data_IF_644496917956
#
_entry.id   IF_644496917956
#
_cell.length_a   1.000
_cell.length_b   1.000
_cell.length_c   1.000
_cell.angle_alpha   90.00
_cell.angle_beta   90.00
_cell.angle_gamma   90.00
#
_symmetry.space_group_name_H-M   'P 1'
#
loop_
_entity.id
_entity.type
_entity.pdbx_description
1 polymer ?
#
# COMPACT_ATOMS: atom_id res chain seq x y z
N UNK A 1 5.12 27.07 4.61
CA UNK A 1 5.54 26.96 6.08
C UNK A 1 4.58 25.96 6.14
N UNK A 2 4.79 24.33 6.62
CA UNK A 2 4.14 23.64 7.08
C UNK A 2 3.15 23.75 8.23
N UNK A 3 1.70 23.57 7.88
CA UNK A 3 1.34 24.03 9.57
C UNK A 3 1.44 23.09 10.43
N UNK A 4 2.05 23.63 11.50
CA UNK A 4 2.97 22.78 12.99
C UNK A 4 1.53 22.43 13.71
N UNK A 5 2.15 21.23 14.29
CA UNK A 5 0.90 20.89 15.27
C UNK A 5 -0.41 21.32 14.57
N UNK A 6 -1.06 21.13 13.36
CA UNK A 6 -2.05 21.71 13.24
C UNK A 6 -2.54 19.90 12.57
N UNK A 7 -3.98 19.49 12.60
CA UNK A 7 -4.57 18.42 12.52
C UNK A 7 -5.37 19.05 11.09
N UNK A 8 -5.20 18.21 9.52
CA UNK A 8 -6.07 18.84 8.17
C UNK A 8 -6.43 17.83 7.60
N UNK A 9 -7.72 17.91 7.75
CA UNK A 9 -9.27 17.17 7.17
C UNK A 9 -8.57 16.98 5.23
N UNK A 10 -8.68 15.95 5.01
CA UNK A 10 -8.98 15.89 3.75
C UNK A 10 -9.98 14.81 3.42
N UNK A 11 -11.11 14.77 3.03
CA UNK A 11 -12.03 13.89 2.75
C UNK A 11 -12.39 12.95 3.95
N UNK A 12 -12.26 11.85 3.98
CA UNK A 12 -12.54 11.08 5.46
C UNK A 12 -11.29 10.70 6.31
N UNK A 13 -10.41 11.41 5.82
CA UNK A 13 -8.70 11.43 6.40
C UNK A 13 -8.53 12.41 7.03
N UNK A 14 -7.69 11.86 8.23
CA UNK A 14 -6.72 13.43 9.24
C UNK A 14 -5.00 13.20 8.73
N UNK A 15 -4.36 14.40 8.89
CA UNK A 15 -3.11 14.40 8.58
C UNK A 15 -2.47 14.87 9.56
N UNK A 16 -1.52 14.64 10.27
CA UNK A 16 -0.61 15.93 11.00
C UNK A 16 0.67 16.32 10.72
N UNK A 17 1.38 17.66 11.11
CA UNK A 17 2.46 17.51 10.95
C UNK A 17 3.10 18.10 12.27
N UNK A 18 4.18 17.73 12.54
CA UNK A 18 5.02 17.68 13.76
C UNK A 18 6.43 17.74 13.68
N UNK A 19 7.29 18.55 14.29
CA UNK A 19 9.00 18.87 14.54
C UNK A 19 8.74 17.55 14.90
N UNK A 20 10.52 16.89 14.54
CA UNK A 20 11.14 15.53 15.17
C UNK A 20 11.68 16.38 16.25
N UNK A 21 12.08 15.80 17.57
CA UNK A 21 12.92 16.57 18.14
C UNK A 21 14.48 16.34 17.67
N UNK A 22 15.59 16.56 19.33
CA UNK A 22 16.88 16.22 18.86
C UNK A 22 17.70 14.83 18.82
N UNK A 23 16.65 14.03 19.15
CA UNK A 23 16.94 12.50 19.05
C UNK A 23 16.06 11.43 18.04
N UNK A 24 14.93 12.46 17.57
CA UNK A 24 14.41 11.52 15.94
C UNK A 24 14.78 12.04 14.74
N UNK A 25 14.34 11.07 14.20
CA UNK A 25 15.14 10.79 12.75
C UNK A 25 14.13 11.70 11.97
N UNK A 26 15.18 12.66 10.56
CA UNK A 26 14.31 13.51 10.03
C UNK A 26 14.43 15.08 10.99
N UNK A 27 13.59 16.48 10.28
CA UNK A 27 13.04 16.74 10.78
C UNK A 27 11.66 17.33 10.75
N UNK A 28 11.16 16.94 10.13
CA UNK A 28 9.63 16.86 10.36
C UNK A 28 8.85 15.39 10.47
N UNK A 29 7.41 14.74 11.04
CA UNK A 29 6.96 13.71 10.80
C UNK A 29 5.79 14.13 10.83
N UNK A 30 5.45 13.45 9.61
CA UNK A 30 3.85 13.39 9.02
C UNK A 30 3.14 12.02 9.79
N UNK A 31 1.91 12.74 10.51
CA UNK A 31 1.32 12.33 10.92
C UNK A 31 0.00 11.46 10.15
N UNK A 32 0.21 10.38 9.93
CA UNK A 32 -1.05 9.78 8.91
C UNK A 32 -2.30 9.37 9.59
N UNK A 33 -3.82 9.77 9.00
CA UNK A 33 -4.29 8.87 9.48
C UNK A 33 -4.84 7.50 10.15
N UNK A 34 -5.19 7.04 11.54
CA UNK A 34 -5.08 5.60 12.20
C UNK A 34 -5.55 4.69 11.20
N UNK A 35 -6.61 4.98 10.09
CA UNK A 35 -7.03 4.03 9.23
C UNK A 35 -5.55 3.96 8.27
N UNK A 36 -5.04 4.13 8.02
CA UNK A 36 -3.13 4.33 7.21
C UNK A 36 -2.77 3.10 7.55
N UNK A 37 -2.19 1.98 6.80
CA UNK A 37 -1.35 1.34 7.31
C UNK A 37 -0.01 1.48 7.77
N UNK A 38 0.28 2.93 7.06
CA UNK A 38 1.65 3.33 7.64
C UNK A 38 1.10 4.36 8.60
N UNK A 39 1.69 4.59 9.73
CA UNK A 39 1.67 5.82 10.98
C UNK A 39 1.92 6.76 10.36
N UNK A 40 2.98 6.84 9.98
CA UNK A 40 3.76 8.53 9.36
C UNK A 40 4.51 8.35 8.74
N UNK A 41 5.57 9.26 8.13
CA UNK A 41 6.27 9.51 7.59
C UNK A 41 7.16 10.71 8.26
N UNK A 42 8.46 10.14 8.25
CA UNK A 42 9.70 11.60 8.71
C UNK A 42 10.34 11.95 7.46
N UNK A 43 10.73 12.97 7.53
CA UNK A 43 11.16 13.84 6.64
C UNK A 43 12.34 14.84 7.00
N UNK A 44 13.54 14.67 5.85
CA UNK A 44 14.36 15.81 6.04
C UNK A 44 13.93 16.95 5.50
N UNK A 45 14.64 17.97 5.81
CA UNK A 45 14.26 19.35 5.20
C UNK A 45 15.77 19.45 4.13
N UNK A 46 16.92 18.77 4.12
CA UNK A 46 17.60 19.05 3.44
C UNK A 46 17.25 18.33 1.95
N UNK A 47 17.49 18.65 0.85
CA UNK A 47 17.27 17.94 -0.40
C UNK A 47 17.97 16.69 -0.46
N UNK A 48 17.35 16.05 -1.00
CA UNK A 48 17.62 14.51 -1.47
C UNK A 48 18.52 14.33 -2.72
N UNK A 49 19.21 13.58 -3.56
CA UNK A 49 19.52 13.41 -4.67
C UNK A 49 18.79 11.77 -5.20
N UNK A 50 18.30 11.44 -6.36
CA UNK A 50 18.15 10.02 -6.38
C UNK A 50 19.27 8.94 -6.28
N UNK A 51 20.67 9.61 -6.27
CA UNK A 51 21.39 8.55 -5.84
C UNK A 51 21.25 8.25 -4.29
N UNK A 52 20.60 8.82 -3.55
CA UNK A 52 20.42 8.45 -1.95
C UNK A 52 19.09 7.44 -1.72
N UNK A 53 18.38 7.33 -2.74
CA UNK A 53 17.20 5.80 -2.79
C UNK A 53 17.88 4.72 -3.36
N UNK A 54 19.05 4.98 -4.14
CA UNK A 54 19.49 3.05 -5.25
C UNK A 54 19.74 2.61 -4.51
N UNK A 55 19.94 2.33 -3.27
CA UNK A 55 20.40 1.15 -2.70
C UNK A 55 18.43 0.23 -1.71
N UNK A 56 18.18 1.33 -1.61
CA UNK A 56 16.79 0.66 -1.23
C UNK A 56 16.06 0.78 -2.64
N UNK A 57 15.62 1.23 -3.29
CA UNK A 57 15.41 0.69 -4.24
C UNK A 57 15.66 -0.65 -4.90
N UNK A 58 16.85 -0.31 -4.80
CA UNK A 58 17.45 -1.97 -5.12
C UNK A 58 16.94 -3.27 -4.06
N UNK A 59 17.10 -2.74 -2.97
CA UNK A 59 16.26 -3.63 -2.34
C UNK A 59 15.16 -4.27 -2.45
N UNK A 60 14.22 -2.97 -2.18
CA UNK A 60 12.37 -2.88 -2.61
C UNK A 60 12.46 -3.70 -3.79
N UNK A 61 12.70 -4.15 -5.11
CA UNK A 61 12.90 -4.66 -6.45
C UNK A 61 13.06 -5.66 -5.98
N UNK A 62 14.23 -6.19 -5.66
CA UNK A 62 15.07 -7.20 -5.68
C UNK A 62 15.20 -8.51 -4.96
N UNK A 63 14.98 -7.54 -3.12
CA UNK A 63 14.90 -8.63 -2.18
C UNK A 63 13.93 -9.31 -2.00
N UNK A 64 14.20 -10.78 -1.73
CA UNK A 64 12.91 -11.50 -1.18
C UNK A 64 12.16 -11.06 0.03
N UNK A 65 12.95 -10.37 1.02
CA UNK A 65 12.96 -9.99 2.07
C UNK A 65 11.70 -8.66 2.08
N UNK A 66 12.11 -8.41 0.63
CA UNK A 66 11.28 -7.01 0.67
C UNK A 66 9.42 -7.35 0.60
N UNK A 67 8.91 -5.99 1.52
CA UNK A 67 7.27 -6.20 1.62
C UNK A 67 6.90 -6.30 -0.14
N UNK A 68 7.48 -5.09 -0.89
CA UNK A 68 7.01 -5.52 -1.53
C UNK A 68 7.14 -6.40 -3.13
N UNK A 69 8.26 -7.55 -2.63
CA UNK A 69 8.56 -8.48 -3.23
C UNK A 69 7.46 -9.77 -2.66
N UNK A 70 6.92 -9.54 -1.64
CA UNK A 70 6.40 -10.55 -1.26
C UNK A 70 4.86 -10.28 -1.62
N UNK A 71 4.06 -9.34 -1.00
CA UNK A 71 2.67 -9.61 -1.36
C UNK A 71 2.35 -8.48 -2.80
N UNK A 72 1.37 -8.84 -3.67
CA UNK A 72 1.03 -7.61 -4.66
C UNK A 72 0.02 -6.81 -3.79
N UNK A 73 0.14 -5.41 -4.06
CA UNK A 73 -0.74 -4.75 -3.10
C UNK A 73 -0.73 -3.33 -4.57
N UNK A 74 -2.25 -3.25 -4.41
CA UNK A 74 -2.71 -2.05 -5.36
C UNK A 74 -3.78 -1.10 -4.47
N UNK A 75 -3.34 0.67 -3.95
CA UNK A 75 -4.41 0.98 -3.34
C UNK A 75 -4.48 2.42 -4.14
N UNK A 76 -6.14 2.69 -3.95
CA UNK A 76 -6.38 3.61 -4.77
C UNK A 76 -7.13 4.55 -3.14
N UNK A 77 -7.23 5.86 -2.80
CA UNK A 77 -7.66 7.11 -1.92
C UNK A 77 -8.87 7.45 -2.85
N UNK A 78 -9.77 7.50 -2.56
CA UNK A 78 -11.30 8.34 -3.35
C UNK A 78 -11.56 9.35 -1.92
N UNK A 79 -12.42 10.58 -2.45
CA UNK A 79 -12.50 11.46 -1.63
C UNK A 79 -13.34 10.86 -0.16
N UNK A 80 -14.24 10.07 -0.45
CA UNK A 80 -14.88 9.65 0.85
C UNK A 80 -14.20 8.35 1.53
N UNK A 81 -13.07 7.53 1.08
CA UNK A 81 -12.74 6.36 1.56
C UNK A 81 -11.50 5.85 0.68
N UNK A 82 -11.21 4.42 0.78
CA UNK A 82 -10.27 4.15 0.23
C UNK A 82 -10.77 2.43 -0.80
N UNK A 83 -9.78 2.46 -1.62
CA UNK A 83 -9.78 1.24 -2.65
C UNK A 83 -8.37 0.77 -1.80
N UNK A 84 -7.95 -0.91 -1.73
CA UNK A 84 -6.94 -1.22 -1.26
C UNK A 84 -7.43 -3.07 -1.71
N UNK A 85 -6.34 -3.35 -2.87
CA UNK A 85 -6.14 -4.82 -3.14
C UNK A 85 -5.38 -5.59 -2.47
N UNK A 86 -5.14 -6.03 -1.55
CA UNK A 86 -4.10 -6.78 -0.81
C UNK A 86 -3.97 -8.59 -1.26
N UNK A 87 -2.83 -8.92 -2.20
CA UNK A 87 -2.95 -10.81 -2.72
C UNK A 87 -4.36 -10.76 -3.60
N UNK A 88 -5.29 -11.50 -3.32
CA UNK A 88 -6.76 -11.83 -4.07
C UNK A 88 -7.73 -10.92 -3.40
N UNK A 89 -7.55 -9.79 -2.18
CA UNK A 89 -8.40 -9.24 -1.55
C UNK A 89 -8.64 -8.20 -1.61
N UNK A 90 -9.89 -7.80 -2.42
CA UNK A 90 -10.06 -6.36 -2.44
C UNK A 90 -11.10 -5.96 -0.67
N UNK A 91 -10.77 -4.81 -0.52
CA UNK A 91 -11.11 -4.23 0.09
C UNK A 91 -11.73 -2.44 0.11
N UNK A 92 -13.08 -2.19 0.43
CA UNK A 92 -13.64 -1.43 -0.33
C UNK A 92 -13.67 -0.65 1.11
N UNK A 93 -13.27 1.22 1.49
CA UNK A 93 -14.19 1.65 2.81
C UNK A 93 -14.85 2.97 2.30
N UNK A 94 -15.79 3.24 2.88
CA UNK A 94 -16.31 4.23 2.59
C UNK A 94 -16.87 4.93 3.94
N UNK A 95 -16.55 5.95 4.32
CA UNK A 95 -16.81 6.21 5.43
C UNK A 95 -16.66 4.97 6.47
N UNK A 96 -18.00 4.63 6.99
CA UNK A 96 -17.85 3.83 8.44
C UNK A 96 -17.83 1.99 7.83
N UNK A 97 -18.56 2.67 6.28
CA UNK A 97 -18.85 0.87 5.44
C UNK A 97 -17.66 0.63 5.16
N UNK A 98 -17.50 -1.08 5.12
CA UNK A 98 -16.18 -2.07 4.73
C UNK A 98 -16.50 -2.92 3.88
N UNK A 99 -16.02 -3.27 2.77
CA UNK A 99 -16.77 -4.00 1.67
C UNK A 99 -15.45 -4.97 1.50
N UNK A 100 -15.59 -6.30 1.39
CA UNK A 100 -14.45 -7.32 1.20
C UNK A 100 -14.69 -7.81 -0.22
N UNK A 101 -13.97 -8.25 -0.88
CA UNK A 101 -14.18 -9.47 -2.27
C UNK A 101 -12.78 -10.36 -2.47
N UNK A 102 -12.96 -11.05 -2.16
CA UNK A 102 -11.78 -12.15 -2.67
C UNK A 102 -11.91 -12.71 -4.38
N UNK A 103 -11.06 -12.83 -4.53
CA UNK A 103 -11.22 -13.02 -6.31
C UNK A 103 -10.64 -14.58 -6.28
N UNK A 104 -11.07 -15.28 -7.09
CA UNK A 104 -11.18 -16.51 -7.00
C UNK A 104 -10.52 -17.17 -8.38
N UNK A 105 -10.08 -16.44 -9.23
CA UNK A 105 -9.71 -16.86 -10.66
C UNK A 105 -8.65 -16.12 -11.15
N UNK A 106 -7.60 -15.83 -12.30
CA UNK A 106 -6.79 -15.02 -12.84
C UNK A 106 -7.33 -14.24 -13.64
N UNK A 107 -8.64 -14.26 -14.52
CA UNK A 107 -9.37 -13.49 -15.15
C UNK A 107 -10.29 -12.62 -14.01
N UNK A 108 -10.87 -12.76 -13.07
CA UNK A 108 -11.71 -11.55 -12.07
C UNK A 108 -10.59 -10.71 -11.37
N UNK A 109 -9.39 -11.51 -11.27
CA UNK A 109 -8.34 -10.62 -10.56
C UNK A 109 -8.28 -9.48 -11.06
N UNK A 110 -7.61 -9.71 -12.49
CA UNK A 110 -7.30 -8.97 -13.58
C UNK A 110 -8.27 -7.85 -13.89
N UNK A 111 -10.09 -8.54 -13.68
CA UNK A 111 -10.80 -7.35 -13.88
C UNK A 111 -10.56 -6.35 -12.70
N UNK A 112 -11.13 -6.63 -11.32
CA UNK A 112 -10.27 -6.15 -10.05
C UNK A 112 -9.57 -4.96 -10.23
N UNK A 113 -8.29 -5.38 -11.13
CA UNK A 113 -6.95 -4.61 -10.59
C UNK A 113 -7.31 -3.72 -12.59
N UNK A 114 -8.25 -3.92 -13.28
CA UNK A 114 -8.81 -2.95 -14.27
C UNK A 114 -9.78 -2.03 -13.77
N UNK A 115 -10.66 -2.63 -13.48
CA UNK A 115 -11.74 -1.87 -12.99
C UNK A 115 -11.84 -0.81 -12.05
N UNK A 116 -11.03 -1.28 -10.96
CA UNK A 116 -10.78 -0.68 -9.47
C UNK A 116 -10.12 0.08 -9.52
N UNK A 117 -8.67 0.06 -10.17
CA UNK A 117 -7.55 0.50 -9.92
C UNK A 117 -6.83 1.37 -11.17
N UNK A 118 -7.76 0.67 -12.80
CA UNK A 118 -7.44 1.63 -14.00
C UNK A 118 -6.24 0.43 -14.45
N UNK A 119 -5.55 -0.57 -13.77
CA UNK A 119 -4.44 -0.80 -14.37
C UNK A 119 -4.56 -1.74 -15.42
N UNK A 120 -3.91 -1.89 -16.97
CA UNK A 120 -4.10 -2.44 -17.74
C UNK A 120 -2.44 -3.45 -18.35
N UNK A 121 -3.05 -4.40 -18.50
CA UNK A 121 -1.64 -5.59 -18.90
C UNK A 121 -1.14 -5.93 -20.02
N UNK A 122 -1.42 -5.27 -20.82
CA UNK A 122 -1.72 -5.69 -22.02
C UNK A 122 -0.15 -5.96 -23.05
N UNK A 123 0.75 -4.98 -22.18
CA UNK A 123 1.90 -5.26 -22.23
C UNK A 123 2.89 -6.55 -21.87
N UNK A 124 1.79 -7.24 -20.76
CA UNK A 124 2.77 -8.42 -19.97
C UNK A 124 2.37 -9.77 -20.22
N UNK A 125 3.39 -10.66 -20.65
CA UNK A 125 2.82 -11.97 -21.26
C UNK A 125 2.21 -12.72 -20.17
N UNK A 126 1.02 -13.53 -20.73
CA UNK A 126 -0.13 -14.24 -20.13
C UNK A 126 0.25 -15.37 -18.96
N UNK A 127 1.62 -15.76 -19.87
CA UNK A 127 2.71 -16.61 -18.67
C UNK A 127 2.82 -15.92 -17.66
N UNK A 128 3.26 -15.14 -17.74
CA UNK A 128 4.07 -13.71 -16.41
C UNK A 128 2.83 -13.92 -15.21
N UNK A 129 1.53 -13.46 -16.01
CA UNK A 129 0.29 -13.26 -15.11
C UNK A 129 -0.22 -14.69 -14.68
N UNK A 130 -0.22 -15.49 -14.95
CA UNK A 130 -0.25 -16.88 -14.37
C UNK A 130 0.38 -17.17 -13.30
N UNK A 131 1.40 -17.02 -13.34
CA UNK A 131 3.13 -17.27 -12.54
C UNK A 131 2.46 -16.71 -11.16
N UNK A 132 2.41 -14.94 -11.85
CA UNK A 132 2.13 -14.59 -10.57
C UNK A 132 0.19 -14.56 -9.50
N UNK A 133 -0.61 -15.13 -10.25
CA UNK A 133 -1.25 -15.36 -9.56
C UNK A 133 -1.26 -16.06 -8.86
N UNK A 134 -0.54 -17.98 -8.96
CA UNK A 134 -0.46 -18.89 -8.25
C UNK A 134 0.61 -18.08 -7.19
N UNK A 135 1.30 -16.83 -7.27
CA UNK A 135 2.14 -16.45 -6.16
C UNK A 135 0.98 -16.11 -5.28
N UNK A 136 -0.17 -14.90 -6.02
CA UNK A 136 -1.05 -15.07 -5.11
C UNK A 136 -1.49 -15.28 -4.30
N UNK A 137 -2.08 -16.83 -4.98
CA UNK A 137 -3.16 -17.47 -4.16
C UNK A 137 -2.80 -18.56 -3.00
N UNK A 138 -0.98 -18.88 -3.45
CA UNK A 138 -0.54 -19.68 -2.60
C UNK A 138 0.21 -18.67 -1.22
N UNK A 139 -0.14 -17.42 -1.39
CA UNK A 139 0.09 -16.48 -0.18
C UNK A 139 -1.00 -16.16 0.56
N UNK A 140 -2.40 -16.44 0.14
CA UNK A 140 -3.54 -16.27 0.57
C UNK A 140 -3.84 -17.28 1.06
N UNK A 141 -3.38 -18.95 0.62
CA UNK A 141 -3.80 -19.91 1.71
C UNK A 141 -2.99 -19.98 2.89
N UNK A 142 -1.18 -19.70 2.81
CA UNK A 142 -0.66 -19.21 4.09
C UNK A 142 -0.90 -18.73 5.10
N UNK A 143 -1.83 -17.34 4.47
CA UNK A 143 -2.42 -16.50 5.40
C UNK A 143 -3.72 -16.87 5.98
N UNK A 144 -4.86 -17.77 5.21
CA UNK A 144 -5.45 -18.58 5.90
C UNK A 144 -5.01 -19.49 7.03
N UNK A 145 -4.33 -20.46 6.57
CA UNK A 145 -4.08 -21.50 7.84
C UNK A 145 -3.00 -20.98 8.79
N UNK A 146 -2.84 -19.88 8.57
CA UNK A 146 -2.42 -19.01 9.94
C UNK A 146 -3.08 -18.34 10.87
N UNK A 147 -4.22 -17.64 10.62
CA UNK A 147 -5.18 -17.61 11.62
C UNK A 147 -5.94 -18.75 11.73
N UNK A 148 -6.21 -19.93 11.04
CA UNK A 148 -7.14 -21.31 11.57
C UNK A 148 -6.33 -21.38 12.63
N UNK A 149 -4.57 -21.34 13.10
CA UNK A 149 -4.36 -21.93 14.38
C UNK A 149 -3.92 -21.04 15.13
N UNK A 150 -4.32 -19.78 14.96
CA UNK A 150 -4.15 -18.97 16.07
C UNK A 150 -5.33 -18.33 16.66
#
# INVERSE_FOLDING_TARGET
MPLMNTVVKQGAMQFGMEAVDQNGVGDWHLITDPSCWIAGVSMAEQPASLRNFVDRHHFNMYSPESGYAKVVTAQLRKPYGKTILRGCVLTKTNGEFVTTHTSTSLPEWLEVLGDEFGLTFENVPESSLKKLWVKVQKIHDEWLHARESA
#
